data_IF_990183988228
#
_entry.id   IF_990183988228
#
_cell.length_a   1.000
_cell.length_b   1.000
_cell.length_c   1.000
_cell.angle_alpha   90.00
_cell.angle_beta   90.00
_cell.angle_gamma   90.00
#
_symmetry.space_group_name_H-M   'P 1'
#
loop_
_entity.id
_entity.type
_entity.pdbx_description
1 polymer ?
#
# COMPACT_ATOMS: atom_id res chain seq x y z
N UNK A 1 8.76 12.51 -1.61
CA UNK A 1 8.64 11.65 -0.94
C UNK A 1 7.58 12.18 0.21
N UNK A 2 7.40 10.21 0.86
CA UNK A 2 6.58 10.91 2.05
C UNK A 2 7.04 9.64 3.22
N UNK A 3 6.82 10.20 4.44
CA UNK A 3 7.36 9.22 5.29
C UNK A 3 6.23 9.23 6.53
N UNK A 4 5.96 7.79 6.47
CA UNK A 4 4.68 7.72 7.54
C UNK A 4 4.99 6.88 8.69
N UNK A 5 4.50 6.87 9.77
CA UNK A 5 4.54 5.99 11.10
C UNK A 5 4.05 6.17 12.32
N UNK A 6 3.84 5.63 13.17
CA UNK A 6 2.47 5.71 14.01
C UNK A 6 1.04 4.55 14.04
N UNK A 7 1.14 3.97 13.23
CA UNK A 7 0.07 3.04 12.37
C UNK A 7 -0.12 1.94 13.80
N UNK A 8 -1.63 1.84 13.79
CA UNK A 8 -2.44 1.21 14.45
C UNK A 8 -2.15 -1.03 14.28
N UNK A 9 -2.01 -1.28 14.73
CA UNK A 9 -1.20 -2.45 14.80
C UNK A 9 -2.80 -3.39 14.33
N UNK A 10 -4.17 -2.54 14.17
CA UNK A 10 -5.11 -3.88 13.85
C UNK A 10 -5.79 -3.93 12.63
N UNK A 11 -4.93 -3.43 11.88
CA UNK A 11 -5.02 -3.40 10.29
C UNK A 11 -3.90 -4.12 9.12
N UNK A 12 -4.65 -4.36 8.23
CA UNK A 12 -3.64 -5.01 7.57
C UNK A 12 -2.90 -4.30 6.53
N UNK A 13 -1.91 -4.28 6.35
CA UNK A 13 -0.89 -3.62 4.76
C UNK A 13 -1.12 -3.49 3.57
N UNK A 14 -1.63 -4.33 3.27
CA UNK A 14 -2.64 -4.50 1.78
C UNK A 14 -3.65 -5.08 1.96
N UNK A 15 -4.22 -5.33 0.72
CA UNK A 15 -5.67 -6.50 0.27
C UNK A 15 -5.23 -7.79 0.35
N UNK A 16 -3.89 -7.87 0.62
CA UNK A 16 -3.37 -9.81 0.55
C UNK A 16 -3.51 -9.99 1.86
N UNK A 17 -3.86 -9.06 3.09
CA UNK A 17 -3.99 -9.65 4.47
C UNK A 17 -2.66 -9.48 5.52
N UNK A 18 -1.67 -8.80 4.32
CA UNK A 18 -0.12 -8.73 4.97
C UNK A 18 -0.13 -8.37 6.17
N UNK A 19 0.19 -9.04 7.35
CA UNK A 19 0.22 -8.00 8.72
C UNK A 19 1.32 -6.77 8.98
N UNK A 20 1.00 -5.92 9.71
CA UNK A 20 1.96 -4.41 9.96
C UNK A 20 1.79 -4.78 11.83
N UNK A 21 2.82 -4.00 12.07
CA UNK A 21 2.98 -3.46 13.61
C UNK A 21 2.89 -1.98 14.08
N UNK A 22 2.39 -1.69 15.12
CA UNK A 22 2.91 -0.66 15.42
C UNK A 22 3.94 -0.20 15.24
N UNK A 23 5.38 -0.71 14.85
CA UNK A 23 6.56 -0.38 14.20
C UNK A 23 6.69 -0.20 12.93
N UNK A 24 5.96 -0.37 12.16
CA UNK A 24 5.81 -0.29 10.93
C UNK A 24 6.21 1.98 10.81
N UNK A 25 6.95 1.75 9.72
CA UNK A 25 8.01 2.75 8.51
C UNK A 25 7.77 2.63 7.34
N UNK A 26 7.02 3.29 6.90
CA UNK A 26 6.71 3.24 5.71
C UNK A 26 6.98 4.30 4.49
N UNK A 27 8.16 4.30 3.79
CA UNK A 27 8.92 5.35 3.09
C UNK A 27 8.35 5.10 1.64
N UNK A 28 7.45 6.24 0.93
CA UNK A 28 7.44 6.19 -0.76
C UNK A 28 7.76 7.17 -1.40
N UNK A 29 7.88 7.00 -2.09
CA UNK A 29 8.65 7.74 -3.46
C UNK A 29 8.13 7.63 -4.41
N UNK A 30 7.21 9.41 -4.63
CA UNK A 30 6.47 9.34 -5.69
C UNK A 30 7.37 9.86 -6.84
N UNK A 31 7.34 9.30 -8.20
CA UNK A 31 8.01 10.04 -9.68
C UNK A 31 7.26 10.26 -10.86
N UNK A 32 6.89 11.04 -11.01
CA UNK A 32 6.51 11.16 -12.76
C UNK A 32 7.52 11.52 -13.65
N UNK A 33 7.71 10.33 -14.18
CA UNK A 33 8.55 10.28 -15.14
C UNK A 33 8.21 11.18 -16.63
N UNK A 34 6.73 10.94 -17.08
CA UNK A 34 6.02 11.77 -18.22
C UNK A 34 5.05 12.07 -17.52
N UNK A 35 4.26 13.07 -18.23
CA UNK A 35 2.86 13.46 -18.13
C UNK A 35 2.16 11.91 -18.35
N UNK A 36 2.59 10.91 -18.59
CA UNK A 36 1.30 9.75 -18.78
C UNK A 36 1.77 8.80 -17.88
N UNK A 37 3.43 9.07 -17.08
CA UNK A 37 3.50 7.53 -16.01
C UNK A 37 4.09 8.23 -14.47
N UNK A 38 3.51 7.96 -13.67
CA UNK A 38 4.08 7.61 -12.20
C UNK A 38 4.18 6.66 -11.71
N UNK A 39 5.88 6.63 -11.30
CA UNK A 39 5.97 5.75 -10.42
C UNK A 39 5.85 5.77 -8.94
N UNK A 40 5.88 4.90 -7.99
CA UNK A 40 5.45 4.74 -6.64
C UNK A 40 7.12 3.73 -6.14
N UNK A 41 7.98 3.94 -5.60
CA UNK A 41 8.53 2.84 -4.79
C UNK A 41 8.17 3.13 -3.17
N UNK A 42 7.69 1.98 -2.50
CA UNK A 42 7.83 1.90 -1.12
C UNK A 42 8.37 1.01 -0.30
N UNK A 43 8.95 1.70 0.39
CA UNK A 43 9.67 0.54 1.38
C UNK A 43 8.88 0.64 2.76
N UNK A 44 9.05 -0.28 3.16
CA UNK A 44 8.21 -1.52 4.24
C UNK A 44 9.28 -1.40 5.22
N UNK A 45 9.23 -0.83 6.51
CA UNK A 45 10.43 -1.22 7.43
C UNK A 45 9.70 -1.97 8.76
N UNK A 46 9.56 -2.87 9.05
CA UNK A 46 8.78 -3.50 10.13
C UNK A 46 9.68 -4.29 10.62
N UNK A 47 10.14 -4.74 12.20
CA UNK A 47 11.03 -5.38 12.35
C UNK A 47 9.99 -6.30 13.28
N UNK A 48 8.89 -5.91 13.66
CA UNK A 48 7.85 -6.99 14.67
C UNK A 48 7.21 -8.08 13.22
N UNK A 49 7.09 -7.64 12.19
CA UNK A 49 6.01 -8.86 11.15
C UNK A 49 7.48 -9.02 10.48
N UNK A 50 8.19 -8.54 9.82
CA UNK A 50 9.63 -8.87 8.96
C UNK A 50 11.05 -8.52 9.81
N UNK A 51 11.62 -9.78 8.53
CA UNK A 51 12.87 -10.04 9.17
C UNK A 51 14.00 -9.24 8.50
N UNK A 52 13.48 -8.09 8.05
CA UNK A 52 14.19 -7.24 6.54
C UNK A 52 13.27 -6.12 6.21
N UNK A 53 13.99 -4.76 5.93
CA UNK A 53 13.11 -4.02 5.07
C UNK A 53 13.05 -4.81 3.65
N UNK A 54 11.72 -4.51 3.18
CA UNK A 54 12.03 -4.31 1.54
C UNK A 54 11.04 -3.85 0.79
N UNK A 55 11.13 -3.75 -0.19
CA UNK A 55 10.38 -2.91 -1.75
C UNK A 55 9.60 -2.96 -2.43
N UNK A 56 8.33 -2.73 -2.36
CA UNK A 56 8.06 -2.73 -3.79
C UNK A 56 7.80 -1.41 -4.77
N UNK A 57 7.63 -1.74 -6.01
CA UNK A 57 7.47 -0.87 -7.09
C UNK A 57 6.08 -0.84 -7.71
N UNK A 58 5.55 0.69 -7.65
CA UNK A 58 4.31 0.18 -8.57
C UNK A 58 4.61 1.61 -9.67
N UNK A 59 3.92 1.27 -10.69
CA UNK A 59 3.99 2.30 -11.74
C UNK A 59 2.06 2.36 -12.41
N UNK A 60 1.96 3.36 -12.62
CA UNK A 60 0.53 4.13 -13.03
C UNK A 60 0.41 4.84 -14.27
N UNK A 61 -0.48 4.16 -15.57
CA UNK A 61 -0.29 5.04 -16.29
C UNK A 61 -1.69 5.96 -15.96
N UNK A 62 -1.06 7.29 -16.46
CA UNK A 62 -2.19 8.22 -17.03
C UNK A 62 -3.42 7.64 -18.01
N UNK A 63 -4.90 7.43 -17.71
CA UNK A 63 -6.15 7.56 -18.38
C UNK A 63 -6.97 8.69 -18.03
N UNK A 64 -6.25 9.15 -19.54
CA UNK A 64 -7.34 9.94 -19.69
C UNK A 64 -8.92 9.92 -19.55
N UNK A 65 -9.49 11.34 -19.51
CA UNK A 65 -11.22 11.30 -19.46
C UNK A 65 -11.87 10.46 -17.91
N UNK A 66 -10.89 9.59 -17.51
CA UNK A 66 -11.84 8.83 -16.01
C UNK A 66 -12.20 9.23 -14.99
N UNK A 67 -13.01 9.18 -14.91
CA UNK A 67 -13.03 9.26 -13.08
C UNK A 67 -12.69 8.09 -12.10
N UNK A 68 -12.14 8.70 -11.07
CA UNK A 68 -11.74 7.92 -10.18
C UNK A 68 -12.90 7.06 -8.99
N UNK A 69 -13.31 6.12 -9.55
CA UNK A 69 -14.02 5.60 -8.97
C UNK A 69 -13.95 4.60 -7.56
N UNK A 70 -14.90 4.55 -6.81
CA UNK A 70 -14.45 3.38 -5.31
C UNK A 70 -14.19 2.18 -5.85
N UNK A 71 -13.35 1.61 -4.66
CA UNK A 71 -13.42 0.18 -4.98
C UNK A 71 -13.35 -0.32 -3.90
N UNK A 72 -14.22 -0.97 -3.82
CA UNK A 72 -15.61 -1.85 -2.76
C UNK A 72 -15.14 -3.37 -2.79
N UNK A 73 -14.28 -3.93 -2.04
CA UNK A 73 -14.23 -4.92 -1.29
C UNK A 73 -14.99 -5.62 -0.47
N UNK A 74 -15.94 -6.39 -0.96
CA UNK A 74 -17.05 -6.92 0.06
C UNK A 74 -16.82 -8.06 0.64
N UNK A 75 -16.46 -8.13 1.90
CA UNK A 75 -16.32 -9.33 2.57
C UNK A 75 -17.38 -10.31 2.03
N UNK A 76 -16.83 -11.36 1.66
CA UNK A 76 -18.02 -12.76 1.31
C UNK A 76 -17.75 -13.09 2.85
N UNK A 77 -18.76 -13.32 3.41
CA UNK A 77 -19.49 -14.14 4.71
C UNK A 77 -20.06 -15.69 4.32
N UNK A 78 -19.10 -16.28 4.22
CA UNK A 78 -20.00 -17.66 3.66
C UNK A 78 -20.59 -17.72 5.34
N UNK A 79 -22.02 -18.17 4.85
CA UNK A 79 -22.66 -18.45 6.39
C UNK A 79 -21.94 -19.89 6.93
N UNK A 80 -21.82 -19.47 8.35
CA UNK A 80 -21.95 -20.54 9.56
C UNK A 80 -22.84 -21.90 9.19
N UNK A 81 -22.53 -22.90 9.40
CA UNK A 81 -24.06 -23.93 9.59
C UNK A 81 -24.33 -24.34 10.71
#
# INVERSE_FOLDING_TARGET
MVDTIGFVDDTWLDNGGHPHSDALHLTERFRRRTVGTLDIGITVDDPKAYTKPWTAALRFNLVPDIELTEHVCAVHESPTP
#
